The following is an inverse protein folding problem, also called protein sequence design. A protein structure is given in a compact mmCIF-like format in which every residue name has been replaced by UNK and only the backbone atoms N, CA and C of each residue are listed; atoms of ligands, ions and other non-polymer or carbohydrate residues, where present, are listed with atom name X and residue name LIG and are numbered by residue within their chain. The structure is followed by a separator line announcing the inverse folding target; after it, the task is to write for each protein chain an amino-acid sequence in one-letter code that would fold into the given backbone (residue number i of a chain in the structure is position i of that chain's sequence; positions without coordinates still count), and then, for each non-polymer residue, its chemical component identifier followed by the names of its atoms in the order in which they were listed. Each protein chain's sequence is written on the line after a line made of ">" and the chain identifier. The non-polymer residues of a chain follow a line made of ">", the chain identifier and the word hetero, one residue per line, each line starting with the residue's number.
data_IF_510777405408
#
_entry.id   IF_510777405408
#
_cell.length_a   1.000
_cell.length_b   1.000
_cell.length_c   1.000
_cell.angle_alpha   90.00
_cell.angle_beta   90.00
_cell.angle_gamma   90.00
#
_symmetry.space_group_name_H-M   'P 1'
#
loop_
_entity.id
_entity.type
_entity.pdbx_description
1 polymer ?
#
# COMPACT_ATOMS: atom_id res chain seq x y z
N UNK A 1 109.84 -155.14 1.08
CA UNK A 1 109.36 -156.10 0.06
C UNK A 1 107.58 -154.58 -0.38
N UNK A 2 108.05 -153.57 -0.84
CA UNK A 2 107.37 -153.55 -2.40
C UNK A 2 106.27 -152.56 -2.14
N UNK A 3 105.57 -152.22 -3.76
CA UNK A 3 106.20 -151.45 -4.59
C UNK A 3 105.34 -150.73 -4.69
N UNK A 4 106.14 -149.35 -5.62
CA UNK A 4 105.61 -148.62 -7.00
C UNK A 4 103.90 -148.83 -6.96
N UNK A 5 103.31 -147.32 -7.43
CA UNK A 5 103.47 -146.62 -8.47
C UNK A 5 102.03 -146.56 -8.81
N UNK A 6 101.56 -145.38 -9.20
CA UNK A 6 102.16 -144.77 -10.80
C UNK A 6 101.27 -143.07 -10.88
N UNK A 7 102.01 -142.05 -11.28
CA UNK A 7 101.80 -140.53 -11.46
C UNK A 7 100.78 -140.59 -12.71
N UNK A 8 99.49 -140.34 -12.50
CA UNK A 8 99.09 -139.62 -13.63
C UNK A 8 98.78 -138.06 -13.39
N UNK A 9 99.47 -137.09 -14.72
CA UNK A 9 99.33 -135.70 -14.62
C UNK A 9 98.23 -135.71 -15.05
N UNK A 10 97.72 -134.31 -14.47
CA UNK A 10 96.76 -133.24 -15.27
C UNK A 10 96.42 -132.04 -14.69
N UNK A 11 96.86 -130.72 -14.79
CA UNK A 11 96.31 -129.56 -14.38
C UNK A 11 95.14 -128.94 -13.72
N UNK A 12 95.82 -128.02 -13.25
CA UNK A 12 95.71 -126.97 -11.84
C UNK A 12 94.49 -125.98 -12.64
N UNK A 13 92.85 -126.12 -12.43
CA UNK A 13 91.97 -125.28 -12.91
C UNK A 13 91.83 -124.46 -11.81
N UNK A 14 92.52 -123.23 -12.20
CA UNK A 14 92.07 -121.76 -10.86
C UNK A 14 90.35 -121.52 -11.08
N UNK A 15 89.85 -121.43 -10.04
CA UNK A 15 88.03 -121.11 -9.61
C UNK A 15 87.90 -119.71 -9.46
N UNK A 16 89.18 -119.03 -9.89
CA UNK A 16 88.72 -117.14 -9.40
C UNK A 16 88.00 -116.97 -10.54
N UNK A 17 88.37 -116.87 -12.08
CA UNK A 17 87.70 -116.48 -13.30
C UNK A 17 86.31 -116.74 -13.77
N UNK A 18 85.85 -117.70 -12.81
CA UNK A 18 84.41 -118.00 -12.56
C UNK A 18 83.65 -117.30 -11.85
N UNK A 19 83.93 -116.58 -10.30
CA UNK A 19 83.93 -115.51 -9.80
C UNK A 19 83.58 -114.06 -10.39
N UNK A 20 84.78 -113.86 -10.85
CA UNK A 20 84.77 -112.70 -11.82
C UNK A 20 83.77 -112.56 -12.61
N UNK A 21 83.35 -113.67 -13.51
CA UNK A 21 82.30 -113.55 -13.97
C UNK A 21 81.22 -113.47 -13.44
N UNK A 22 80.90 -113.97 -12.76
CA UNK A 22 79.52 -114.03 -12.42
C UNK A 22 79.39 -112.45 -11.52
N UNK A 23 79.99 -111.88 -10.93
CA UNK A 23 80.20 -110.46 -10.67
C UNK A 23 79.94 -109.28 -11.66
N UNK A 24 80.57 -109.70 -12.46
CA UNK A 24 80.25 -109.29 -14.31
C UNK A 24 78.67 -109.13 -14.36
N UNK A 25 78.44 -110.51 -14.49
CA UNK A 25 77.12 -110.85 -14.74
C UNK A 25 76.08 -109.64 -14.00
N UNK A 26 76.16 -110.07 -12.39
CA UNK A 26 75.35 -109.46 -11.96
C UNK A 26 75.45 -107.93 -11.54
N UNK A 27 76.47 -107.05 -12.00
CA UNK A 27 76.87 -105.57 -12.37
C UNK A 27 76.18 -105.45 -13.29
N UNK A 28 76.41 -106.38 -14.85
CA UNK A 28 75.49 -105.66 -15.90
C UNK A 28 73.95 -105.78 -15.79
N UNK A 29 73.46 -106.97 -15.22
CA UNK A 29 71.91 -106.84 -14.86
C UNK A 29 71.60 -105.93 -13.59
N UNK A 30 72.53 -105.61 -13.07
CA UNK A 30 71.92 -104.84 -11.96
C UNK A 30 72.24 -102.82 -12.67
N UNK A 31 73.06 -102.60 -13.52
CA UNK A 31 73.10 -101.51 -14.82
C UNK A 31 71.88 -101.44 -15.45
N UNK A 32 71.27 -102.96 -16.07
CA UNK A 32 70.41 -102.73 -17.03
C UNK A 32 69.50 -102.35 -16.13
N UNK A 33 69.07 -102.90 -14.94
CA UNK A 33 68.05 -102.74 -14.16
C UNK A 33 67.65 -101.38 -13.66
N UNK A 34 68.99 -100.41 -13.67
CA UNK A 34 69.00 -99.27 -13.43
C UNK A 34 68.82 -98.01 -14.37
N UNK A 35 69.13 -98.79 -15.63
CA UNK A 35 68.73 -97.74 -17.09
C UNK A 35 67.13 -98.20 -17.19
N UNK A 36 66.81 -99.19 -17.10
CA UNK A 36 65.06 -99.20 -17.12
C UNK A 36 64.27 -98.44 -16.28
N UNK A 37 65.21 -98.41 -15.38
CA UNK A 37 63.86 -97.97 -14.11
C UNK A 37 64.10 -95.99 -14.48
N UNK A 38 65.08 -96.10 -14.57
CA UNK A 38 65.75 -94.14 -15.20
C UNK A 38 64.90 -94.02 -16.51
N UNK A 39 64.91 -94.96 -17.22
CA UNK A 39 63.92 -94.55 -18.60
C UNK A 39 62.36 -94.85 -18.08
N UNK A 40 61.88 -95.83 -17.56
CA UNK A 40 60.44 -95.74 -16.94
C UNK A 40 60.07 -94.70 -16.41
N UNK A 41 60.90 -93.94 -15.50
CA UNK A 41 60.46 -92.98 -14.83
C UNK A 41 60.40 -91.70 -15.58
N UNK A 42 61.57 -91.42 -16.42
CA UNK A 42 61.75 -90.14 -17.86
C UNK A 42 60.46 -90.30 -18.78
N UNK A 43 60.31 -91.23 -18.89
CA UNK A 43 58.80 -91.93 -19.69
C UNK A 43 57.27 -91.30 -18.97
N UNK A 44 57.28 -91.30 -17.63
CA UNK A 44 56.29 -91.15 -16.61
C UNK A 44 56.38 -89.76 -16.59
N UNK A 45 58.01 -89.17 -16.11
CA UNK A 45 57.58 -87.67 -16.07
C UNK A 45 57.05 -86.82 -17.79
N UNK A 46 57.70 -87.57 -18.50
CA UNK A 46 57.00 -86.96 -19.81
C UNK A 46 55.96 -87.07 -20.08
N UNK A 47 54.86 -88.08 -19.40
CA UNK A 47 53.52 -88.36 -20.26
C UNK A 47 53.24 -87.05 -19.32
N UNK A 48 53.63 -87.39 -17.96
CA UNK A 48 52.93 -86.18 -16.86
C UNK A 48 53.03 -84.69 -17.37
N UNK A 49 53.94 -84.29 -18.12
CA UNK A 49 54.34 -83.05 -18.29
C UNK A 49 53.34 -82.64 -19.82
N UNK A 50 53.41 -83.84 -20.40
CA UNK A 50 52.77 -84.11 -21.64
C UNK A 50 50.95 -83.60 -21.23
N UNK A 51 50.30 -84.62 -20.45
CA UNK A 51 49.17 -83.84 -19.70
C UNK A 51 49.09 -82.87 -19.13
N UNK A 52 50.00 -82.26 -18.73
CA UNK A 52 50.15 -80.44 -17.48
C UNK A 52 50.22 -79.37 -19.11
N UNK A 53 51.06 -79.90 -19.92
CA UNK A 53 50.87 -79.23 -21.14
C UNK A 53 49.62 -79.34 -21.91
N UNK A 54 48.86 -80.27 -22.37
CA UNK A 54 47.62 -80.67 -22.74
C UNK A 54 46.69 -79.82 -22.13
N UNK A 55 46.52 -79.87 -20.86
CA UNK A 55 45.77 -79.09 -19.92
C UNK A 55 45.93 -77.45 -19.66
N UNK A 56 47.20 -77.17 -19.98
CA UNK A 56 47.45 -75.59 -19.82
C UNK A 56 46.87 -75.36 -21.31
N UNK A 57 47.14 -75.65 -22.40
CA UNK A 57 46.15 -75.39 -23.68
C UNK A 57 44.66 -75.44 -24.20
N UNK A 58 44.29 -76.16 -23.62
CA UNK A 58 42.77 -76.51 -22.95
C UNK A 58 42.41 -75.11 -21.92
N UNK A 59 42.95 -74.71 -20.98
CA UNK A 59 42.65 -73.51 -20.28
C UNK A 59 42.84 -72.33 -20.97
N UNK A 60 43.74 -72.29 -21.68
CA UNK A 60 44.19 -71.13 -22.80
C UNK A 60 43.31 -70.95 -23.96
N UNK A 61 42.92 -72.19 -24.32
CA UNK A 61 41.44 -72.09 -25.33
C UNK A 61 40.55 -71.81 -24.95
N UNK A 62 39.93 -71.94 -23.98
CA UNK A 62 38.78 -71.32 -22.65
C UNK A 62 38.91 -69.90 -22.22
N UNK A 63 40.11 -69.46 -21.96
CA UNK A 63 40.27 -68.05 -21.75
C UNK A 63 40.63 -67.54 -22.64
N UNK A 64 40.63 -67.86 -24.31
CA UNK A 64 40.03 -67.25 -25.46
C UNK A 64 39.23 -67.35 -25.95
N UNK A 65 38.58 -68.22 -25.86
CA UNK A 65 37.01 -68.15 -26.19
C UNK A 65 36.00 -67.14 -25.21
N UNK A 66 36.22 -67.29 -24.20
CA UNK A 66 36.03 -66.34 -23.08
C UNK A 66 36.11 -64.97 -23.41
N UNK A 67 37.26 -64.17 -23.42
CA UNK A 67 37.85 -63.23 -24.31
C UNK A 67 37.07 -63.18 -25.33
N UNK A 68 36.66 -63.61 -25.99
CA UNK A 68 35.90 -63.69 -27.84
C UNK A 68 34.81 -62.93 -27.58
N UNK A 69 33.82 -64.04 -26.76
CA UNK A 69 32.61 -63.71 -26.25
C UNK A 69 32.65 -62.20 -25.16
N UNK A 70 33.53 -62.00 -24.91
CA UNK A 70 33.37 -60.68 -23.76
C UNK A 70 33.67 -59.30 -24.45
N UNK A 71 34.34 -59.77 -25.57
CA UNK A 71 34.67 -58.01 -27.17
C UNK A 71 33.63 -58.60 -27.25
N UNK A 72 32.81 -59.49 -27.74
CA UNK A 72 31.76 -59.16 -28.95
C UNK A 72 30.46 -58.63 -28.13
N UNK A 73 30.45 -58.89 -26.65
CA UNK A 73 29.45 -58.27 -25.90
C UNK A 73 29.64 -56.88 -25.82
N UNK A 74 31.07 -56.30 -25.37
CA UNK A 74 31.58 -55.16 -25.25
C UNK A 74 30.93 -54.38 -26.69
N UNK A 75 31.67 -54.61 -28.14
CA UNK A 75 31.21 -54.07 -29.16
C UNK A 75 29.88 -54.22 -28.87
N UNK A 76 28.80 -55.00 -28.96
CA UNK A 76 27.27 -54.97 -29.04
C UNK A 76 26.76 -53.61 -27.82
N UNK A 77 27.15 -53.76 -26.94
CA UNK A 77 26.89 -52.96 -25.89
C UNK A 77 27.35 -51.49 -26.21
N UNK A 78 28.49 -51.40 -27.10
CA UNK A 78 28.86 -50.08 -26.91
C UNK A 78 28.09 -49.59 -28.44
N UNK A 79 27.57 -50.48 -29.41
CA UNK A 79 27.16 -50.30 -30.40
C UNK A 79 25.06 -49.42 -29.80
N UNK A 80 24.95 -50.23 -28.83
CA UNK A 80 23.97 -49.52 -28.43
C UNK A 80 23.59 -48.26 -27.57
N UNK A 81 24.85 -47.90 -26.93
CA UNK A 81 25.26 -46.76 -26.22
C UNK A 81 25.75 -45.78 -27.08
N UNK A 82 25.87 -46.43 -27.89
CA UNK A 82 26.07 -44.98 -29.32
C UNK A 82 24.49 -44.59 -30.01
N UNK A 83 24.18 -45.94 -29.88
CA UNK A 83 22.97 -45.60 -30.90
C UNK A 83 21.88 -44.42 -29.49
N UNK A 84 21.32 -45.37 -28.63
CA UNK A 84 21.11 -44.62 -27.54
C UNK A 84 21.53 -43.02 -27.38
N UNK A 85 22.65 -42.41 -27.40
CA UNK A 85 23.48 -41.38 -26.89
C UNK A 85 22.99 -40.93 -28.23
N UNK A 86 23.22 -41.12 -29.32
CA UNK A 86 22.84 -40.81 -30.53
C UNK A 86 20.74 -40.27 -30.46
N UNK A 87 19.93 -41.26 -30.39
CA UNK A 87 18.45 -40.81 -30.23
C UNK A 87 18.30 -39.77 -28.77
N UNK A 88 19.05 -39.89 -27.74
CA UNK A 88 19.10 -38.65 -26.59
C UNK A 88 19.29 -37.23 -27.28
N UNK A 89 20.91 -36.99 -27.93
CA UNK A 89 21.22 -36.23 -28.61
C UNK A 89 20.03 -35.68 -29.14
N UNK A 90 19.46 -36.34 -30.35
CA UNK A 90 18.19 -35.56 -31.31
C UNK A 90 17.46 -35.40 -30.70
N UNK A 91 16.56 -35.84 -29.45
CA UNK A 91 15.58 -35.46 -28.82
C UNK A 91 15.80 -34.33 -28.07
N UNK A 92 17.12 -34.28 -27.29
CA UNK A 92 17.51 -33.05 -26.35
C UNK A 92 17.60 -32.05 -27.59
N UNK A 93 18.01 -31.81 -28.69
CA UNK A 93 17.94 -30.95 -29.70
C UNK A 93 16.72 -30.34 -30.15
N UNK A 94 15.53 -31.07 -30.35
CA UNK A 94 14.12 -31.02 -30.88
C UNK A 94 13.80 -30.58 -29.32
N UNK A 95 13.75 -30.98 -28.34
CA UNK A 95 13.26 -30.13 -27.54
C UNK A 95 13.83 -28.57 -26.90
N UNK A 96 14.82 -28.45 -27.17
CA UNK A 96 15.57 -27.38 -27.38
C UNK A 96 15.20 -26.33 -28.57
N UNK A 97 14.98 -26.75 -29.76
CA UNK A 97 14.57 -25.99 -30.50
C UNK A 97 12.85 -25.63 -30.48
N UNK A 98 12.09 -26.67 -29.77
CA UNK A 98 10.98 -26.05 -29.19
C UNK A 98 10.40 -25.52 -28.07
N UNK A 99 11.40 -25.51 -27.44
CA UNK A 99 11.60 -24.73 -26.00
C UNK A 99 11.56 -23.00 -26.67
N UNK A 100 12.71 -23.16 -27.70
CA UNK A 100 13.17 -21.77 -27.76
C UNK A 100 12.02 -21.33 -28.68
N UNK A 101 11.44 -21.86 -29.81
CA UNK A 101 10.19 -21.40 -30.19
C UNK A 101 9.11 -20.82 -29.54
N UNK A 102 8.91 -21.83 -28.33
CA UNK A 102 7.72 -21.38 -27.61
C UNK A 102 8.10 -20.33 -26.73
N UNK A 103 9.49 -19.65 -25.81
CA UNK A 103 9.93 -18.79 -25.57
C UNK A 103 10.15 -17.46 -26.86
N UNK A 104 10.11 -17.92 -27.86
CA UNK A 104 10.28 -16.39 -28.41
C UNK A 104 8.76 -16.58 -29.01
N UNK A 105 7.68 -17.10 -28.95
CA UNK A 105 6.42 -16.96 -29.15
C UNK A 105 5.70 -15.94 -27.82
N UNK A 106 6.02 -16.53 -26.64
CA UNK A 106 5.48 -16.25 -25.52
C UNK A 106 6.44 -14.49 -25.55
N UNK A 107 7.55 -14.37 -25.87
CA UNK A 107 8.11 -13.28 -26.23
C UNK A 107 7.90 -11.96 -26.27
N UNK A 108 7.06 -12.70 -27.96
CA UNK A 108 6.40 -11.48 -29.20
C UNK A 108 5.19 -11.40 -28.55
N UNK A 109 4.33 -12.44 -28.16
CA UNK A 109 3.20 -12.05 -27.04
C UNK A 109 3.55 -10.66 -26.07
N UNK A 110 3.84 -11.43 -25.27
CA UNK A 110 4.49 -10.22 -24.18
C UNK A 110 4.82 -8.88 -24.80
N UNK A 111 5.64 -8.92 -25.56
CA UNK A 111 6.31 -7.41 -26.09
C UNK A 111 5.07 -6.88 -26.60
N UNK A 112 4.09 -8.02 -27.35
CA UNK A 112 3.05 -7.16 -28.42
C UNK A 112 1.68 -6.55 -27.28
N UNK A 113 1.60 -7.33 -26.60
CA UNK A 113 0.55 -6.85 -25.14
C UNK A 113 1.42 -5.47 -24.43
N UNK A 114 2.45 -5.78 -23.56
CA UNK A 114 3.05 -4.57 -23.24
C UNK A 114 3.29 -3.22 -24.26
N UNK A 115 3.24 -3.42 -25.70
CA UNK A 115 3.49 -2.03 -26.62
C UNK A 115 2.06 -1.70 -27.06
N UNK A 116 0.65 -2.55 -26.50
CA UNK A 116 -0.61 -2.15 -26.71
C UNK A 116 -1.03 -1.30 -25.72
N UNK A 117 -0.45 -1.60 -24.13
CA UNK A 117 -0.52 -0.92 -23.42
C UNK A 117 0.65 0.09 -23.00
N UNK A 118 1.53 0.20 -23.56
CA UNK A 118 1.99 1.65 -23.87
C UNK A 118 1.32 2.50 -24.67
N UNK A 119 0.87 2.17 -25.98
CA UNK A 119 -0.13 3.08 -26.61
C UNK A 119 -1.13 3.29 -26.34
N UNK A 120 -2.14 2.71 -25.15
CA UNK A 120 -3.08 2.96 -24.16
C UNK A 120 -2.39 3.97 -23.50
N UNK A 121 -1.54 4.16 -22.68
CA UNK A 121 -1.19 4.54 -21.50
C UNK A 121 -0.48 6.46 -22.26
N UNK A 122 -0.27 6.01 -23.39
CA UNK A 122 0.22 6.88 -24.01
C UNK A 122 -1.17 7.94 -24.56
N UNK A 123 -2.16 7.54 -24.98
CA UNK A 123 -3.47 8.40 -25.39
C UNK A 123 -3.94 8.68 -24.40
N UNK A 124 -3.97 8.04 -22.96
CA UNK A 124 -4.36 7.98 -21.70
C UNK A 124 -3.31 9.86 -21.53
N UNK A 125 -2.21 9.59 -21.20
CA UNK A 125 -1.47 11.01 -20.75
C UNK A 125 -1.54 12.02 -21.85
N UNK A 126 -1.92 11.73 -23.19
CA UNK A 126 -2.19 12.96 -23.57
C UNK A 126 -3.62 13.91 -23.41
N UNK A 127 -4.51 12.71 -23.58
CA UNK A 127 -6.26 13.24 -22.67
C UNK A 127 -5.88 13.69 -20.95
N UNK A 128 -5.13 13.15 -20.49
CA UNK A 128 -4.90 14.11 -18.97
C UNK A 128 -4.32 15.43 -18.96
N UNK A 129 -3.31 15.69 -20.46
CA UNK A 129 -2.55 16.99 -20.68
C UNK A 129 -3.48 18.02 -21.07
N UNK A 130 -4.39 17.40 -21.81
CA UNK A 130 -5.42 18.24 -22.48
C UNK A 130 -6.73 18.86 -21.40
N UNK A 131 -6.77 17.69 -20.48
CA UNK A 131 -7.80 18.23 -19.03
C UNK A 131 -6.86 19.35 -18.41
N UNK A 132 -5.98 18.76 -17.88
CA UNK A 132 -5.03 20.09 -17.46
C UNK A 132 -4.92 21.38 -18.00
N UNK A 133 -4.95 20.90 -19.56
CA UNK A 133 -4.68 22.50 -20.02
C UNK A 133 -6.39 22.98 -19.73
N UNK A 134 -7.16 22.63 -20.36
CA UNK A 134 -8.44 22.85 -20.03
C UNK A 134 -8.97 23.68 -18.44
N UNK A 135 -8.58 22.61 -17.32
CA UNK A 135 -8.71 23.13 -16.59
C UNK A 135 -7.72 24.12 -16.10
N UNK A 136 -6.62 24.46 -16.76
CA UNK A 136 -5.93 25.74 -15.99
C UNK A 136 -6.94 26.70 -16.97
N UNK A 137 -7.23 27.14 -18.14
CA UNK A 137 -7.98 28.04 -18.52
C UNK A 137 -9.37 27.98 -17.62
N UNK A 138 -9.62 27.49 -17.51
CA UNK A 138 -11.30 27.14 -16.68
C UNK A 138 -10.93 28.52 -15.41
N UNK A 139 -9.62 28.17 -14.97
CA UNK A 139 -8.73 28.63 -13.64
C UNK A 139 -8.46 29.73 -13.73
N UNK A 140 -7.87 30.14 -14.68
CA UNK A 140 -7.30 31.73 -15.57
C UNK A 140 -8.86 32.39 -15.97
N UNK A 141 -10.00 31.84 -16.49
CA UNK A 141 -11.18 32.57 -16.17
C UNK A 141 -12.29 33.07 -15.04
N UNK A 142 -12.12 31.65 -14.25
CA UNK A 142 -12.40 32.01 -12.93
C UNK A 142 -12.10 33.32 -12.19
N UNK A 143 -10.33 33.12 -12.29
CA UNK A 143 -9.80 34.20 -11.55
C UNK A 143 -10.36 35.66 -12.55
N UNK A 144 -10.40 35.74 -13.82
CA UNK A 144 -10.42 37.46 -14.24
C UNK A 144 -11.85 37.21 -13.74
N UNK A 145 -13.07 36.40 -13.59
CA UNK A 145 -14.02 36.98 -13.11
C UNK A 145 -14.15 37.37 -11.83
N UNK A 146 -13.26 36.75 -10.88
CA UNK A 146 -13.47 37.04 -9.26
C UNK A 146 -13.36 38.43 -9.37
N UNK A 147 -11.44 38.99 -10.04
CA UNK A 147 -11.15 40.08 -10.24
C UNK A 147 -12.35 41.42 -10.43
N UNK A 148 -13.12 40.65 -11.48
CA UNK A 148 -14.09 42.01 -11.94
C UNK A 148 -15.08 41.31 -10.74
N UNK A 149 -15.64 40.86 -10.54
CA UNK A 149 -16.72 40.96 -9.12
C UNK A 149 -16.05 41.95 -8.06
N UNK A 150 -14.98 41.72 -8.10
CA UNK A 150 -14.32 42.60 -6.31
C UNK A 150 -14.31 43.93 -6.73
N UNK A 151 -13.74 44.30 -8.29
CA UNK A 151 -13.71 45.05 -8.61
C UNK A 151 -15.44 46.56 -8.82
N UNK A 152 -16.32 45.27 -9.01
CA UNK A 152 -17.59 45.91 -9.03
C UNK A 152 -18.33 46.12 -7.61
N UNK A 153 -18.17 44.92 -6.47
CA UNK A 153 -18.27 45.50 -4.81
C UNK A 153 -17.29 46.78 -4.96
N UNK A 154 -16.10 46.80 -5.13
CA UNK A 154 -15.38 48.24 -4.46
C UNK A 154 -16.12 49.30 -4.86
N UNK A 155 -16.49 49.39 -6.29
CA UNK A 155 -17.57 50.85 -7.26
C UNK A 155 -18.88 50.74 -5.84
N UNK A 156 -19.40 49.31 -5.92
CA UNK A 156 -20.58 49.43 -4.89
C UNK A 156 -20.60 49.73 -3.75
N UNK A 157 -19.45 49.64 -3.53
CA UNK A 157 -18.81 49.83 -1.55
C UNK A 157 -18.76 51.72 -1.51
N UNK A 158 -18.51 52.14 -2.42
CA UNK A 158 -18.16 53.59 -2.96
C UNK A 158 -19.84 54.07 -2.71
N UNK A 159 -20.73 53.49 -3.42
CA UNK A 159 -21.69 54.08 -3.61
C UNK A 159 -22.38 53.77 -2.07
N UNK A 160 -22.11 53.19 -1.13
CA UNK A 160 -22.86 53.07 -0.11
C UNK A 160 -22.23 53.86 0.83
N UNK A 161 -21.12 54.55 0.65
CA UNK A 161 -20.59 55.86 1.27
C UNK A 161 -21.48 57.14 1.73
N UNK A 162 -22.14 56.81 0.34
CA UNK A 162 -22.85 58.75 -0.10
C UNK A 162 -23.94 58.12 1.23
N UNK A 163 -24.61 56.77 0.71
CA UNK A 163 -25.93 56.16 1.48
C UNK A 163 -26.06 56.20 2.92
N UNK A 164 -24.62 56.69 3.34
CA UNK A 164 -24.51 56.27 4.62
C UNK A 164 -24.56 57.48 5.88
N UNK A 165 -24.09 58.79 4.76
CA UNK A 165 -24.82 60.62 4.92
C UNK A 165 -25.79 60.39 5.33
N UNK A 166 -26.81 59.73 4.06
CA UNK A 166 -28.52 60.43 3.43
C UNK A 166 -28.60 59.37 5.16
N UNK A 167 -28.23 58.24 5.45
CA UNK A 167 -28.59 57.32 6.82
C UNK A 167 -28.33 58.21 8.00
N UNK A 168 -27.72 59.01 8.38
CA UNK A 168 -27.36 59.93 9.61
C UNK A 168 -28.26 61.20 9.50
N UNK A 169 -28.61 62.19 8.63
CA UNK A 169 -29.92 62.45 8.01
C UNK A 169 -31.54 61.80 8.92
N UNK A 170 -31.19 60.78 8.18
CA UNK A 170 -32.49 59.54 8.68
C UNK A 170 -32.69 59.76 10.42
N UNK A 171 -31.13 59.19 10.74
CA UNK A 171 -31.42 58.68 12.27
C UNK A 171 -31.68 60.77 12.57
N UNK A 172 -31.21 61.05 12.04
CA UNK A 172 -31.24 62.65 13.30
C UNK A 172 -32.88 63.34 13.37
N UNK A 173 -33.49 62.42 12.35
CA UNK A 173 -35.19 62.48 12.28
C UNK A 173 -35.79 61.67 13.71
N UNK A 174 -35.14 60.82 13.85
CA UNK A 174 -35.48 59.63 14.91
C UNK A 174 -35.20 60.00 16.31
N UNK A 175 -34.43 61.06 16.79
CA UNK A 175 -33.73 61.60 17.66
C UNK A 175 -34.63 62.81 18.72
N UNK A 176 -34.94 61.70 19.18
CA UNK A 176 -35.94 62.25 20.76
C UNK A 176 -35.42 62.96 22.09
N UNK A 177 -35.57 64.03 22.27
CA UNK A 177 -35.46 64.76 23.42
C UNK A 177 -36.32 64.08 25.18
N UNK A 178 -36.26 63.68 25.56
CA UNK A 178 -36.78 63.46 26.93
C UNK A 178 -36.65 64.00 28.17
N UNK A 179 -38.21 64.35 28.92
CA UNK A 179 -38.20 65.44 29.25
C UNK A 179 -38.86 64.42 30.94
N UNK A 180 -38.39 64.52 31.72
CA UNK A 180 -39.23 63.53 32.94
C UNK A 180 -39.75 64.38 33.65
N UNK A 181 -40.95 64.15 34.51
CA UNK A 181 -42.32 64.81 35.34
C UNK A 181 -42.45 63.56 36.72
N UNK A 182 -43.02 64.58 37.52
CA UNK A 182 -43.95 63.90 38.06
C UNK A 182 -45.15 64.93 38.62
N UNK A 183 -46.03 64.18 38.52
CA UNK A 183 -47.44 64.78 38.73
C UNK A 183 -48.02 64.49 40.08
N UNK A 184 -48.78 65.34 40.98
CA UNK A 184 -49.95 65.22 41.81
C UNK A 184 -51.06 65.31 41.48
N UNK A 185 -51.94 63.70 41.89
CA UNK A 185 -53.23 64.23 41.85
C UNK A 185 -54.38 65.57 42.08
N UNK A 186 -54.61 66.12 41.68
CA UNK A 186 -55.33 67.24 41.62
C UNK A 186 -54.64 68.26 41.79
N UNK A 187 -53.29 68.29 41.70
CA UNK A 187 -52.55 69.82 41.20
C UNK A 187 -52.84 71.00 40.05
N UNK A 188 -52.24 71.82 39.97
CA UNK A 188 -52.47 72.50 38.97
C UNK A 188 -51.66 71.87 37.94
N UNK A 189 -51.79 72.13 36.41
CA UNK A 189 -51.26 72.09 35.71
C UNK A 189 -49.96 72.48 35.37
N UNK A 190 -48.60 71.27 35.56
CA UNK A 190 -47.07 71.42 35.33
C UNK A 190 -46.63 71.35 34.15
N UNK A 191 -46.10 73.24 33.49
CA UNK A 191 -45.15 72.52 32.58
C UNK A 191 -44.04 71.80 32.24
N UNK A 192 -44.18 70.94 30.95
CA UNK A 192 -43.22 69.90 30.57
C UNK A 192 -42.60 70.41 28.95
N UNK A 193 -41.85 71.04 28.80
CA UNK A 193 -41.50 71.59 27.53
C UNK A 193 -42.16 72.75 27.20
N UNK A 194 -42.94 72.16 25.76
CA UNK A 194 -43.89 73.66 25.36
C UNK A 194 -45.69 73.00 25.94
N UNK A 195 -45.63 72.01 26.44
CA UNK A 195 -47.07 71.47 26.86
C UNK A 195 -47.06 71.06 28.82
N UNK A 196 -48.33 71.64 29.21
CA UNK A 196 -48.73 71.62 30.11
C UNK A 196 -49.29 70.19 30.80
N UNK A 197 -49.01 69.08 31.47
CA UNK A 197 -49.99 67.96 32.11
C UNK A 197 -50.62 68.27 33.42
N UNK A 198 -51.49 67.80 33.63
CA UNK A 198 -52.19 67.73 34.83
C UNK A 198 -52.88 66.08 34.87
N UNK A 199 -52.29 65.71 36.04
CA UNK A 199 -53.17 64.30 36.62
C UNK A 199 -54.60 64.74 37.13
N UNK A 200 -55.12 63.85 36.63
CA UNK A 200 -57.11 63.95 37.22
C UNK A 200 -57.17 62.79 38.48
N UNK A 201 -56.69 61.47 37.39
CA UNK A 201 -57.49 60.21 38.26
C UNK A 201 -56.10 59.26 38.21
N UNK A 202 -56.22 58.49 39.27
CA UNK A 202 -55.07 57.47 39.44
C UNK A 202 -56.03 56.49 40.04
N UNK A 203 -55.83 55.35 39.16
CA UNK A 203 -56.18 53.66 39.50
C UNK A 203 -55.08 52.95 39.86
N UNK A 204 -54.39 52.66 40.90
CA UNK A 204 -53.31 52.10 41.18
C UNK A 204 -54.10 50.41 41.02
N UNK A 205 -54.87 49.81 41.46
CA UNK A 205 -55.08 48.73 41.35
C UNK A 205 -55.56 48.36 39.94
N UNK A 206 -55.74 48.99 38.66
CA UNK A 206 -55.86 48.87 37.60
C UNK A 206 -54.73 49.17 36.66
N UNK A 207 -53.92 49.72 37.23
CA UNK A 207 -53.00 50.47 36.37
C UNK A 207 -53.44 51.41 35.39
N UNK A 208 -54.57 52.39 35.51
CA UNK A 208 -55.21 53.16 34.91
C UNK A 208 -54.79 54.56 35.04
N UNK A 209 -54.89 55.76 34.54
CA UNK A 209 -54.67 56.85 35.01
C UNK A 209 -55.60 57.83 33.80
N UNK A 210 -56.13 59.32 34.57
CA UNK A 210 -56.55 59.99 33.43
C UNK A 210 -55.57 60.93 33.74
N UNK A 211 -55.45 62.20 32.82
CA UNK A 211 -54.64 63.30 32.75
C UNK A 211 -55.03 63.94 31.69
N UNK A 212 -55.01 65.45 31.49
CA UNK A 212 -54.95 66.77 30.93
C UNK A 212 -53.50 67.22 30.44
N UNK A 213 -53.55 67.16 29.33
CA UNK A 213 -52.28 67.37 28.30
C UNK A 213 -52.82 68.56 27.53
N UNK A 214 -52.36 69.68 28.17
CA UNK A 214 -52.68 71.36 27.60
C UNK A 214 -51.84 71.55 26.20
N UNK A 215 -51.79 71.94 25.43
CA UNK A 215 -50.73 71.85 23.79
C UNK A 215 -51.37 73.13 23.30
N UNK A 216 -50.57 74.24 22.95
CA UNK A 216 -51.40 75.36 21.58
C UNK A 216 -52.76 75.94 22.58
N UNK A 217 -52.99 76.08 23.59
CA UNK A 217 -54.24 76.61 24.10
C UNK A 217 -55.02 75.59 24.39
N UNK A 218 -55.14 74.18 23.58
CA UNK A 218 -56.27 73.40 23.73
C UNK A 218 -56.23 72.31 24.81
N UNK A 219 -56.81 71.92 25.67
CA UNK A 219 -56.52 70.99 26.44
C UNK A 219 -57.38 69.80 26.27
N UNK A 220 -56.54 68.85 26.20
CA UNK A 220 -57.20 67.23 25.49
C UNK A 220 -57.00 66.33 26.76
N UNK A 221 -57.79 65.60 27.48
CA UNK A 221 -58.12 64.79 28.53
C UNK A 221 -57.69 63.36 27.41
N UNK A 222 -56.92 62.95 28.00
CA UNK A 222 -56.52 61.62 28.17
C UNK A 222 -56.65 60.85 29.31
N UNK A 223 -58.17 60.31 29.09
CA UNK A 223 -59.39 59.45 30.02
C UNK A 223 -58.93 57.77 29.55
N UNK A 224 -58.64 57.28 31.49
CA UNK A 224 -58.50 55.72 31.50
C UNK A 224 -57.62 55.23 30.73
N UNK A 225 -56.21 55.45 30.37
CA UNK A 225 -55.02 54.89 29.71
C UNK A 225 -54.19 54.23 30.76
N UNK A 226 -53.23 53.34 29.98
CA UNK A 226 -52.49 52.39 31.04
C UNK A 226 -51.35 53.40 31.70
N UNK A 227 -51.21 52.44 32.25
CA UNK A 227 -49.69 52.63 32.65
C UNK A 227 -48.47 51.67 31.80
N UNK A 228 -47.68 52.78 31.67
CA UNK A 228 -46.47 52.43 30.55
C UNK A 228 -46.76 51.85 29.37
N UNK A 229 -47.75 52.44 28.81
CA UNK A 229 -48.30 52.52 27.24
C UNK A 229 -47.99 54.38 26.49
N UNK A 230 -47.23 54.20 25.63
CA UNK A 230 -47.03 55.44 24.70
C UNK A 230 -48.46 56.30 24.70
N UNK A 231 -48.68 57.49 25.08
CA UNK A 231 -49.46 58.36 24.67
C UNK A 231 -49.01 59.26 23.14
N UNK A 232 -49.51 59.53 22.51
CA UNK A 232 -48.75 59.83 20.91
C UNK A 232 -50.03 60.82 20.73
N UNK A 233 -49.41 62.55 20.76
CA UNK A 233 -50.21 63.38 20.34
C UNK A 233 -49.40 64.60 19.56
N UNK A 234 -50.38 65.66 18.45
CA UNK A 234 -49.38 65.98 17.96
C UNK A 234 -49.58 67.71 18.82
N UNK A 235 -48.53 68.70 18.78
CA UNK A 235 -48.05 69.81 19.01
C UNK A 235 -47.06 70.84 18.29
N UNK A 236 -47.49 72.13 18.90
CA UNK A 236 -46.57 72.91 17.87
C UNK A 236 -47.05 73.43 16.72
N UNK A 237 -46.14 74.39 15.65
CA UNK A 237 -47.10 74.85 15.14
C UNK A 237 -46.44 73.91 13.62
N UNK A 238 -45.46 72.89 13.70
CA UNK A 238 -45.41 71.87 12.59
C UNK A 238 -46.03 70.93 12.64
N UNK A 239 -46.82 70.68 13.59
CA UNK A 239 -47.48 69.35 14.10
C UNK A 239 -46.81 68.43 14.41
N UNK A 240 -45.72 68.65 15.25
CA UNK A 240 -44.60 67.12 15.75
C UNK A 240 -45.47 66.22 16.55
N UNK A 241 -45.17 65.24 16.65
CA UNK A 241 -45.56 64.39 17.13
C UNK A 241 -44.90 64.21 18.35
N UNK A 242 -45.61 64.45 19.30
CA UNK A 242 -44.99 64.35 20.78
C UNK A 242 -45.33 62.76 21.25
N UNK A 243 -44.56 62.30 22.05
CA UNK A 243 -44.92 60.70 22.84
C UNK A 243 -44.71 61.05 24.40
N UNK A 244 -46.16 60.67 25.13
CA UNK A 244 -45.92 61.19 26.72
C UNK A 244 -45.91 59.11 27.23
N UNK A 245 -45.22 59.00 28.15
CA UNK A 245 -45.15 57.75 28.68
C UNK A 245 -45.35 57.86 30.41
N UNK A 246 -46.16 57.28 30.99
CA UNK A 246 -46.35 57.03 32.20
C UNK A 246 -46.09 56.05 32.67
N UNK A 247 -44.89 55.70 33.38
CA UNK A 247 -44.57 54.97 34.16
C UNK A 247 -45.10 53.94 35.41
N UNK A 248 -45.11 55.41 36.48
CA UNK A 248 -45.29 54.33 37.53
C UNK A 248 -46.81 55.49 37.80
N UNK A 249 -47.76 54.69 38.42
CA UNK A 249 -48.66 55.40 38.84
C UNK A 249 -49.12 55.12 40.66
N UNK A 250 -49.10 55.95 41.23
CA UNK A 250 -49.52 55.65 42.77
C UNK A 250 -50.96 56.22 43.41
N UNK A 251 -50.71 55.94 44.27
CA UNK A 251 -52.64 56.79 44.72
C UNK A 251 -52.85 58.03 44.26
N UNK A 252 -51.80 58.97 44.82
CA UNK A 252 -51.81 60.60 44.81
C UNK A 252 -50.66 61.08 43.65
N UNK A 253 -50.00 60.33 42.91
CA UNK A 253 -48.71 60.48 42.22
C UNK A 253 -48.35 59.67 40.94
N UNK A 254 -47.81 60.39 39.69
CA UNK A 254 -47.51 59.94 38.35
C UNK A 254 -46.10 60.66 38.22
N UNK A 255 -45.83 59.18 37.37
CA UNK A 255 -44.01 59.96 36.67
C UNK A 255 -44.20 58.90 35.79
N UNK A 256 -43.36 60.27 34.85
CA UNK A 256 -43.11 59.52 33.49
C UNK A 256 -42.50 60.63 32.82
N UNK A 257 -42.13 60.39 31.38
CA UNK A 257 -41.43 61.07 30.51
C UNK A 257 -42.38 61.59 29.44
N UNK A 258 -41.79 62.94 28.95
CA UNK A 258 -42.30 63.57 27.59
C UNK A 258 -41.20 63.16 26.15
N UNK A 259 -41.42 62.67 25.09
CA UNK A 259 -40.42 62.48 24.10
C UNK A 259 -40.94 63.72 23.16
N UNK A 260 -40.19 64.22 22.84
CA UNK A 260 -40.23 65.66 21.47
C UNK A 260 -38.92 64.95 20.82
N UNK A 261 -39.50 65.70 19.28
CA UNK A 261 -38.39 65.18 18.58
C UNK A 261 -37.23 66.41 18.63
N UNK A 262 -36.47 66.27 18.55
CA UNK A 262 -35.07 67.31 18.84
C UNK A 262 -35.11 68.60 17.78
N UNK A 263 -35.99 68.58 16.74
CA UNK A 263 -36.71 69.59 16.06
C UNK A 263 -37.16 70.28 16.75
N UNK A 264 -37.98 70.23 17.53
CA UNK A 264 -39.34 71.02 18.83
C UNK A 264 -38.57 71.86 19.40
N UNK A 265 -39.13 73.19 19.34
CA UNK A 265 -38.75 74.07 20.40
C UNK A 265 -38.37 73.70 21.73
N UNK A 266 -37.59 74.56 22.48
CA UNK A 266 -36.53 74.26 24.06
C UNK A 266 -37.47 74.91 24.68
N UNK A 267 -37.90 74.50 26.02
CA UNK A 267 -38.46 75.17 26.85
C UNK A 267 -37.35 76.47 27.58
N UNK A 268 -37.90 77.70 27.06
CA UNK A 268 -37.45 78.85 27.50
C UNK A 268 -37.42 78.63 29.03
N UNK A 269 -35.74 78.80 29.87
CA UNK A 269 -36.10 78.62 31.31
C UNK A 269 -36.06 80.11 31.84
N UNK A 270 -37.31 80.52 32.39
CA UNK A 270 -37.52 81.70 33.18
C UNK A 270 -37.04 81.64 34.14
N UNK A 271 -36.04 82.33 34.59
CA UNK A 271 -34.98 82.37 35.57
C UNK A 271 -36.05 83.68 36.83
N UNK A 272 -36.80 82.70 37.73
CA UNK A 272 -37.21 84.21 38.82
C UNK A 272 -36.51 85.23 39.11
N UNK A 273 -36.36 86.40 39.03
CA UNK A 273 -35.74 87.23 39.91
C UNK A 273 -35.92 87.19 41.48
#
# INVERSE_FOLDING_TARGET
>A
MSDEGEHIVVEQHSNAGKWILIGLAVAFVAASAYGHFTMHARMEKMSKDLGASQSQVAELQNRMQNAEASEEAIGQKLGMTKKELATRTAQLRSEQKAAEIRLENEQKARISEVTGDIAGMKTDVGGVKTDVASTRADLEATKAKLQTTIGDLGMQSGLIAHTRDDLEILKHKGDRNYYEFTLLKGAKPQPVSTVSLQLKKADTKRGKFTMNVTADDKTIEKKDRTVAEPIQFYSGRDHLLFELVVWNVEKNKATGYLSTPKSAPAPVSVTAN
#
